data_IF_060000271157
#
_entry.id   IF_060000271157
#
_cell.length_a   1.000
_cell.length_b   1.000
_cell.length_c   1.000
_cell.angle_alpha   90.00
_cell.angle_beta   90.00
_cell.angle_gamma   90.00
#
_symmetry.space_group_name_H-M   'P 1'
#
loop_
_entity.id
_entity.type
_entity.pdbx_description
1 polymer ?
#
# COMPACT_ATOMS: atom_id res chain seq x y z
N UNK A 1 49.08 -24.25 -26.23
CA UNK A 1 48.21 -25.09 -26.60
C UNK A 1 46.82 -25.32 -25.02
N UNK A 2 46.03 -24.36 -25.31
CA UNK A 2 45.45 -23.35 -25.49
C UNK A 2 44.67 -22.47 -24.80
N UNK A 3 44.89 -21.48 -25.44
CA UNK A 3 44.23 -19.98 -24.78
C UNK A 3 42.61 -20.33 -24.98
N UNK A 4 41.68 -20.02 -23.74
CA UNK A 4 40.35 -19.98 -23.84
C UNK A 4 40.25 -18.30 -22.92
N UNK A 5 40.43 -17.33 -23.46
CA UNK A 5 39.85 -15.95 -22.75
C UNK A 5 38.26 -15.83 -22.71
N UNK A 6 37.83 -15.51 -21.68
CA UNK A 6 36.38 -15.02 -21.39
C UNK A 6 36.55 -13.60 -21.86
N UNK A 7 35.15 -13.01 -22.22
CA UNK A 7 34.85 -11.88 -22.99
C UNK A 7 34.72 -10.64 -22.08
N UNK A 8 35.18 -9.72 -22.19
CA UNK A 8 34.88 -8.54 -21.01
C UNK A 8 33.58 -8.04 -21.72
N UNK A 9 32.96 -7.70 -20.28
CA UNK A 9 31.09 -7.01 -20.90
C UNK A 9 31.90 -5.64 -21.14
N UNK A 10 31.06 -5.34 -22.00
CA UNK A 10 30.97 -3.90 -23.30
C UNK A 10 29.81 -3.09 -21.94
N UNK A 11 30.40 -2.30 -21.49
CA UNK A 11 29.13 -1.27 -20.79
C UNK A 11 28.73 -0.18 -22.06
N UNK A 12 27.79 -1.02 -22.29
CA UNK A 12 26.54 0.55 -23.41
C UNK A 12 26.29 1.57 -22.76
N UNK A 13 27.44 2.59 -22.79
CA UNK A 13 26.90 4.22 -22.77
C UNK A 13 25.74 4.26 -23.08
N UNK A 14 24.66 4.16 -22.18
CA UNK A 14 23.10 4.86 -23.11
C UNK A 14 23.53 6.39 -23.26
N UNK A 15 23.66 6.90 -24.19
CA UNK A 15 23.21 8.18 -24.52
C UNK A 15 22.03 8.68 -24.34
N UNK A 16 22.15 9.53 -23.92
CA UNK A 16 20.24 9.91 -23.04
C UNK A 16 19.35 10.63 -24.38
N UNK A 17 19.02 9.73 -24.62
CA UNK A 17 17.22 9.77 -26.18
C UNK A 17 16.58 11.39 -24.93
N UNK A 18 16.46 12.39 -26.00
CA UNK A 18 15.75 13.47 -25.40
C UNK A 18 14.36 12.61 -25.30
N UNK A 19 13.87 12.78 -24.24
CA UNK A 19 12.51 12.91 -24.63
C UNK A 19 11.88 13.78 -24.58
N UNK A 20 11.11 13.93 -25.73
CA UNK A 20 10.26 15.14 -25.68
C UNK A 20 8.98 14.70 -25.06
N UNK A 21 8.91 16.02 -24.49
CA UNK A 21 7.29 15.93 -23.59
C UNK A 21 6.19 15.89 -24.39
N UNK A 22 5.00 14.95 -24.91
CA UNK A 22 4.09 14.85 -25.63
C UNK A 22 3.49 16.36 -25.94
N UNK A 23 2.74 16.74 -26.66
CA UNK A 23 2.25 18.22 -26.06
C UNK A 23 1.13 17.39 -26.07
N UNK A 24 -0.45 18.78 -25.80
CA UNK A 24 -1.89 17.67 -25.64
C UNK A 24 -2.60 17.25 -26.67
N UNK A 25 -1.94 17.81 -27.80
CA UNK A 25 -2.55 17.14 -28.84
C UNK A 25 -2.06 15.76 -29.09
N UNK A 26 -0.97 15.68 -28.68
CA UNK A 26 -0.27 13.94 -28.82
C UNK A 26 -0.60 13.32 -28.29
N UNK A 27 -0.91 13.73 -26.66
CA UNK A 27 -1.36 13.08 -25.92
C UNK A 27 -3.36 12.35 -26.41
N UNK A 28 -4.06 13.61 -27.12
CA UNK A 28 -5.08 12.94 -27.61
C UNK A 28 -5.02 12.13 -28.91
N UNK A 29 -4.13 12.45 -29.57
CA UNK A 29 -3.70 11.53 -31.21
C UNK A 29 -3.01 10.20 -30.86
N UNK A 30 -2.31 9.67 -29.65
CA UNK A 30 -1.75 8.45 -28.87
C UNK A 30 -2.93 7.70 -28.25
N UNK A 31 -4.16 8.14 -28.23
CA UNK A 31 -5.16 7.31 -27.64
C UNK A 31 -5.23 5.68 -28.93
N UNK A 32 -4.60 4.61 -28.64
CA UNK A 32 -4.81 3.89 -30.21
C UNK A 32 -6.50 3.32 -29.93
N UNK A 33 -6.88 3.77 -31.58
CA UNK A 33 -7.83 3.30 -31.67
C UNK A 33 -8.13 2.11 -31.18
N UNK A 34 -9.17 2.10 -29.69
CA UNK A 34 -9.28 0.72 -29.61
C UNK A 34 -10.40 -0.14 -29.42
N UNK A 35 -9.96 -1.14 -30.51
CA UNK A 35 -10.43 -1.98 -30.84
C UNK A 35 -11.72 -2.30 -29.83
N UNK A 36 -13.20 -1.74 -29.65
CA UNK A 36 -13.95 -1.78 -28.60
C UNK A 36 -14.24 -3.02 -29.09
N UNK A 37 -14.35 -3.98 -27.81
CA UNK A 37 -14.90 -5.48 -28.15
C UNK A 37 -16.54 -5.35 -27.94
N UNK A 38 -16.64 -6.42 -28.83
CA UNK A 38 -18.36 -6.54 -28.84
C UNK A 38 -19.38 -5.77 -27.37
N UNK A 39 -18.63 -6.16 -26.27
CA UNK A 39 -19.33 -5.90 -25.18
C UNK A 39 -19.53 -4.78 -24.87
N UNK A 40 -17.94 -3.58 -24.65
CA UNK A 40 -17.83 -2.44 -24.84
C UNK A 40 -18.59 -1.71 -25.41
N UNK A 41 -18.97 -1.87 -26.30
CA UNK A 41 -19.97 -1.19 -27.74
C UNK A 41 -21.31 -1.50 -27.23
N UNK A 42 -21.54 -3.06 -27.10
CA UNK A 42 -22.97 -3.39 -26.61
C UNK A 42 -23.41 -2.48 -24.90
N UNK A 43 -22.49 -2.14 -24.27
CA UNK A 43 -22.62 -1.42 -23.08
C UNK A 43 -22.70 0.13 -23.36
N UNK A 44 -22.06 0.74 -24.81
CA UNK A 44 -22.18 1.83 -24.98
C UNK A 44 -23.62 2.07 -25.44
N UNK A 45 -23.76 1.89 -26.41
CA UNK A 45 -25.37 1.41 -26.65
C UNK A 45 -26.61 1.77 -25.79
N UNK A 46 -26.29 0.62 -24.38
CA UNK A 46 -27.57 0.48 -23.86
C UNK A 46 -27.51 2.14 -22.71
N UNK A 47 -26.03 2.75 -22.55
CA UNK A 47 -25.87 4.19 -22.26
C UNK A 47 -26.63 5.30 -22.76
N UNK A 48 -26.48 4.79 -24.36
CA UNK A 48 -27.05 6.09 -25.20
C UNK A 48 -28.58 6.07 -25.16
N UNK A 49 -28.74 4.63 -24.83
CA UNK A 49 -30.71 4.72 -24.91
C UNK A 49 -30.93 5.09 -23.30
N UNK A 50 -30.17 5.26 -22.15
CA UNK A 50 -30.47 5.80 -21.11
C UNK A 50 -30.90 6.99 -20.97
N UNK A 51 -29.47 7.86 -21.48
CA UNK A 51 -29.39 9.59 -21.91
C UNK A 51 -31.10 9.68 -22.91
N UNK A 52 -31.22 8.86 -23.47
CA UNK A 52 -32.62 9.60 -24.46
C UNK A 52 -33.74 9.42 -23.54
N UNK A 53 -33.70 8.48 -22.64
CA UNK A 53 -35.07 8.19 -21.82
C UNK A 53 -35.16 9.22 -20.65
N UNK A 54 -33.64 9.65 -20.02
CA UNK A 54 -33.71 10.94 -18.72
C UNK A 54 -32.33 10.91 -18.52
N UNK A 55 -32.07 10.86 -16.88
CA UNK A 55 -30.88 11.18 -16.59
C UNK A 55 -29.70 9.96 -16.11
N UNK A 56 -29.19 9.53 -16.87
CA UNK A 56 -28.54 8.37 -17.51
C UNK A 56 -27.35 8.41 -15.98
N UNK A 57 -27.01 9.51 -15.13
CA UNK A 57 -26.08 9.05 -13.64
C UNK A 57 -26.97 9.99 -13.01
N UNK A 58 -28.15 10.10 -12.18
CA UNK A 58 -28.43 10.47 -11.20
C UNK A 58 -27.77 10.34 -10.01
N UNK A 59 -27.88 11.81 -9.60
CA UNK A 59 -26.84 12.07 -8.31
C UNK A 59 -28.05 12.65 -7.32
N UNK A 60 -29.44 12.40 -7.11
CA UNK A 60 -30.46 12.51 -6.39
C UNK A 60 -30.48 11.31 -5.13
N UNK A 61 -29.49 10.20 -4.94
CA UNK A 61 -29.68 9.04 -4.44
C UNK A 61 -28.63 9.29 -3.25
N UNK A 62 -28.81 8.94 -1.82
CA UNK A 62 -27.83 8.76 -0.84
C UNK A 62 -28.58 7.68 0.17
N UNK A 63 -27.45 6.66 0.19
CA UNK A 63 -27.75 5.74 1.06
C UNK A 63 -27.51 5.76 2.51
N UNK A 64 -28.94 4.99 3.24
CA UNK A 64 -28.66 5.30 4.24
C UNK A 64 -27.83 4.22 5.34
N UNK A 65 -27.99 3.37 4.58
CA UNK A 65 -27.12 2.46 5.47
C UNK A 65 -25.85 1.94 4.43
N UNK A 66 -25.25 0.82 5.16
CA UNK A 66 -24.08 0.49 4.35
C UNK A 66 -23.74 -1.49 4.99
N UNK A 67 -23.49 -2.22 4.24
CA UNK A 67 -23.28 -3.33 3.98
C UNK A 67 -22.66 -3.76 4.94
N UNK A 68 -21.10 -4.04 5.72
CA UNK A 68 -20.56 -3.94 6.78
C UNK A 68 -21.49 -4.15 8.34
N UNK A 69 -21.87 -2.64 8.06
CA UNK A 69 -22.20 -2.44 9.44
C UNK A 69 -23.90 -3.06 9.52
N UNK A 70 -24.51 -3.38 8.27
CA UNK A 70 -26.00 -3.90 8.27
C UNK A 70 -25.61 -5.47 8.60
N UNK A 71 -24.66 -6.36 8.20
CA UNK A 71 -23.79 -7.53 8.19
C UNK A 71 -24.17 -7.98 10.07
N UNK A 72 -22.98 -7.28 10.22
CA UNK A 72 -22.77 -6.90 11.56
C UNK A 72 -23.33 -6.81 12.80
N UNK A 73 -24.88 -5.54 12.56
CA UNK A 73 -25.43 -5.76 13.63
C UNK A 73 -26.63 -6.40 13.65
N UNK A 74 -26.87 -7.34 12.52
CA UNK A 74 -27.85 -8.27 12.23
C UNK A 74 -26.70 -9.95 12.06
N UNK A 75 -25.75 -9.95 12.82
CA UNK A 75 -25.08 -11.32 12.47
C UNK A 75 -26.52 -12.47 13.33
N UNK A 76 -26.53 -12.60 14.30
CA UNK A 76 -27.50 -13.03 15.33
C UNK A 76 -29.06 -13.37 15.28
N UNK A 77 -29.60 -12.18 14.36
CA UNK A 77 -30.99 -12.83 14.08
C UNK A 77 -31.37 -13.22 13.15
N UNK A 78 -32.41 -14.27 13.75
CA UNK A 78 -32.64 -15.11 12.78
C UNK A 78 -34.31 -14.97 12.01
N UNK A 79 -34.56 -15.58 11.22
CA UNK A 79 -35.20 -15.60 10.35
C UNK A 79 -36.57 -14.45 10.93
N UNK A 80 -37.19 -15.06 11.68
CA UNK A 80 -38.49 -14.87 12.10
C UNK A 80 -38.36 -13.67 12.74
N UNK A 81 -37.31 -12.99 13.56
CA UNK A 81 -36.63 -11.97 13.66
C UNK A 81 -36.62 -10.81 13.22
N UNK A 82 -35.99 -11.01 12.13
CA UNK A 82 -36.13 -9.88 10.81
C UNK A 82 -37.03 -9.68 10.50
N UNK A 83 -37.99 -10.52 10.56
CA UNK A 83 -39.30 -10.45 9.68
C UNK A 83 -40.25 -9.91 10.58
N UNK A 84 -40.36 -9.99 11.55
CA UNK A 84 -41.20 -9.67 12.78
C UNK A 84 -40.42 -7.83 12.70
N UNK A 85 -39.58 -7.72 12.90
CA UNK A 85 -38.74 -6.11 13.26
C UNK A 85 -39.18 -5.02 11.41
N UNK A 86 -38.96 -6.26 10.40
CA UNK A 86 -39.28 -5.36 9.47
C UNK A 86 -38.74 -4.40 9.12
N UNK A 87 -37.42 -4.13 9.13
CA UNK A 87 -36.21 -3.15 9.04
C UNK A 87 -36.10 -2.82 7.60
N UNK A 88 -36.72 -1.70 7.31
CA UNK A 88 -35.97 -1.02 6.19
C UNK A 88 -34.83 -0.51 6.05
N UNK A 89 -34.38 -0.84 5.20
CA UNK A 89 -32.94 -0.36 4.73
C UNK A 89 -32.68 0.29 3.15
N UNK A 90 -31.38 1.37 2.92
CA UNK A 90 -31.81 2.13 1.82
C UNK A 90 -30.08 1.83 1.69
N UNK A 91 -29.44 1.02 0.35
CA UNK A 91 -28.25 0.56 0.23
C UNK A 91 -28.03 1.30 -1.48
N UNK A 92 -26.54 1.33 -1.75
CA UNK A 92 -26.53 1.29 -3.09
C UNK A 92 -24.15 0.98 -3.13
N UNK A 93 -24.02 0.02 -4.48
CA UNK A 93 -23.05 -0.72 -4.46
C UNK A 93 -23.42 -0.79 -5.44
N UNK A 94 -21.61 -1.49 -6.40
CA UNK A 94 -21.53 -2.58 -7.21
C UNK A 94 -22.35 -3.75 -7.64
N UNK A 95 -22.67 -3.61 -8.89
CA UNK A 95 -23.23 -5.14 -8.64
C UNK A 95 -22.05 -6.40 -9.34
N UNK A 96 -21.64 -7.07 -8.36
CA UNK A 96 -20.66 -7.87 -8.33
C UNK A 96 -21.23 -9.65 -9.08
N UNK A 97 -22.69 -9.76 -8.48
CA UNK A 97 -22.95 -10.78 -9.13
C UNK A 97 -24.56 -10.49 -9.53
N UNK A 98 -25.03 -11.10 -10.20
CA UNK A 98 -26.35 -11.07 -10.93
C UNK A 98 -26.58 -12.66 -11.23
N UNK A 99 -27.82 -12.64 -10.64
CA UNK A 99 -28.67 -14.25 -11.41
C UNK A 99 -29.83 -14.34 -11.62
N UNK A 100 -30.45 -14.38 -12.55
CA UNK A 100 -31.92 -13.95 -13.32
C UNK A 100 -32.52 -15.54 -12.99
N UNK A 101 -33.22 -15.59 -12.27
CA UNK A 101 -33.72 -16.83 -11.90
C UNK A 101 -36.04 -17.08 -12.33
N UNK A 102 -36.16 -17.07 -13.61
CA UNK A 102 -38.01 -16.77 -13.75
C UNK A 102 -38.61 -15.61 -13.03
N UNK A 103 -39.24 -15.89 -11.95
CA UNK A 103 -40.33 -14.75 -11.21
C UNK A 103 -39.39 -13.82 -10.21
N UNK A 104 -37.92 -14.23 -9.74
CA UNK A 104 -37.36 -13.72 -8.97
C UNK A 104 -35.95 -13.56 -9.50
N UNK A 105 -34.95 -12.81 -9.02
CA UNK A 105 -33.82 -12.24 -9.05
C UNK A 105 -32.72 -12.15 -7.91
N UNK A 106 -31.59 -12.49 -8.39
CA UNK A 106 -30.82 -11.84 -7.16
C UNK A 106 -29.36 -11.12 -7.60
N UNK A 107 -28.80 -10.15 -6.79
CA UNK A 107 -27.67 -9.53 -6.89
C UNK A 107 -26.78 -9.97 -5.96
N UNK A 108 -25.52 -9.37 -5.93
CA UNK A 108 -25.17 -9.03 -4.64
C UNK A 108 -24.43 -7.72 -5.29
N UNK A 109 -24.74 -7.05 -4.59
CA UNK A 109 -23.96 -5.20 -4.03
C UNK A 109 -22.23 -5.22 -3.29
N UNK A 110 -21.61 -4.52 -4.06
CA UNK A 110 -20.44 -4.67 -3.17
C UNK A 110 -20.23 -3.01 -3.18
N UNK A 111 -20.39 -2.57 -1.71
CA UNK A 111 -19.79 -1.21 -1.61
C UNK A 111 -18.68 -0.78 -0.33
N UNK A 112 -18.23 0.16 -0.09
CA UNK A 112 -17.18 0.34 0.78
C UNK A 112 -16.43 -0.72 1.98
N UNK A 113 -17.81 -0.91 2.74
CA UNK A 113 -17.38 -2.08 3.65
C UNK A 113 -17.46 -3.47 3.31
N UNK A 114 -18.56 -3.59 2.76
CA UNK A 114 -18.80 -5.47 2.69
C UNK A 114 -19.87 -5.82 0.80
N UNK A 115 -20.42 -6.98 0.84
CA UNK A 115 -21.19 -7.50 0.18
C UNK A 115 -22.41 -7.34 0.65
N UNK A 116 -23.78 -7.20 -0.03
CA UNK A 116 -24.88 -7.79 0.79
C UNK A 116 -25.93 -8.12 -0.34
N UNK A 117 -26.46 -9.20 -0.56
CA UNK A 117 -27.36 -10.07 -1.22
C UNK A 117 -28.90 -8.62 -1.38
N UNK A 118 -29.10 -8.62 -2.85
CA UNK A 118 -30.47 -8.44 -2.79
C UNK A 118 -31.19 -9.34 -3.40
N UNK A 119 -32.68 -9.21 -2.85
CA UNK A 119 -33.73 -10.20 -3.43
C UNK A 119 -34.78 -9.59 -4.19
N UNK A 120 -35.35 -9.85 -5.53
CA UNK A 120 -35.84 -8.55 -6.76
C UNK A 120 -36.39 -9.99 -7.62
N UNK A 121 -37.95 -9.37 -7.30
CA UNK A 121 -39.24 -10.08 -8.05
C UNK A 121 -39.84 -8.66 -8.18
N UNK A 122 -41.22 -9.17 -8.98
CA UNK A 122 -42.11 -8.35 -9.95
C UNK A 122 -43.12 -7.39 -9.09
N UNK A 123 -43.36 -8.36 -7.95
CA UNK A 123 -44.36 -7.97 -6.74
C UNK A 123 -43.88 -6.74 -6.04
N UNK A 124 -42.42 -6.91 -5.39
CA UNK A 124 -41.92 -6.18 -4.28
C UNK A 124 -41.27 -4.38 -5.66
N UNK A 125 -40.86 -5.17 -6.70
CA UNK A 125 -40.02 -3.85 -7.02
C UNK A 125 -40.40 -3.48 -8.18
N UNK A 126 -42.17 -4.02 -8.74
CA UNK A 126 -42.45 -3.47 -10.01
C UNK A 126 -41.95 -4.36 -11.32
N UNK A 127 -42.91 -4.60 -11.99
CA UNK A 127 -42.39 -5.47 -13.52
C UNK A 127 -41.53 -4.65 -13.72
N UNK A 128 -41.63 -3.21 -14.24
CA UNK A 128 -40.87 -2.73 -15.07
C UNK A 128 -39.54 -2.58 -14.30
N UNK A 129 -39.57 -2.58 -13.42
CA UNK A 129 -38.26 -2.17 -12.75
C UNK A 129 -37.24 -3.50 -12.96
N UNK A 130 -38.17 -4.70 -12.73
CA UNK A 130 -37.32 -5.91 -12.77
C UNK A 130 -37.09 -6.81 -13.98
N UNK A 131 -37.77 -5.99 -14.74
CA UNK A 131 -37.27 -6.52 -16.63
C UNK A 131 -35.73 -5.40 -16.78
N UNK A 132 -35.92 -4.26 -16.70
CA UNK A 132 -34.99 -3.30 -16.63
C UNK A 132 -33.62 -4.04 -15.90
N UNK A 133 -33.56 -4.13 -15.00
CA UNK A 133 -32.74 -5.32 -14.08
C UNK A 133 -32.42 -6.21 -15.05
N UNK A 134 -32.90 -7.22 -15.73
CA UNK A 134 -32.70 -8.41 -16.75
C UNK A 134 -31.73 -7.35 -17.66
N UNK A 135 -31.82 -6.56 -17.73
CA UNK A 135 -30.36 -5.74 -18.98
C UNK A 135 -29.48 -5.39 -18.61
N UNK A 136 -29.32 -5.20 -17.07
CA UNK A 136 -28.06 -4.48 -16.51
C UNK A 136 -27.01 -5.17 -16.99
N UNK A 137 -25.82 -4.75 -16.71
CA UNK A 137 -24.49 -5.26 -16.42
C UNK A 137 -23.76 -5.57 -15.35
N UNK A 138 -23.33 -6.56 -15.10
CA UNK A 138 -21.91 -6.84 -13.84
C UNK A 138 -21.16 -5.80 -14.39
N UNK A 139 -21.08 -4.98 -12.21
CA UNK A 139 -20.54 -3.78 -12.65
C UNK A 139 -20.87 -2.26 -12.41
N UNK A 140 -21.84 -2.30 -13.19
CA UNK A 140 -23.43 -1.34 -12.56
C UNK A 140 -23.44 -0.93 -11.87
N UNK A 141 -23.81 0.45 -10.92
CA UNK A 141 -23.68 0.88 -9.76
C UNK A 141 -24.97 1.17 -9.58
N UNK A 142 -25.55 0.30 -8.64
CA UNK A 142 -27.07 0.28 -8.44
C UNK A 142 -27.69 0.50 -6.94
N UNK A 143 -28.88 1.15 -6.96
CA UNK A 143 -29.29 1.54 -5.36
C UNK A 143 -30.61 0.57 -5.54
N UNK A 144 -31.01 0.71 -4.24
CA UNK A 144 -32.42 -0.52 -3.63
C UNK A 144 -32.44 -0.38 -2.25
N UNK A 145 -33.69 -0.03 -1.99
CA UNK A 145 -34.67 0.17 -1.04
C UNK A 145 -35.92 -1.35 -0.99
N UNK A 146 -35.33 -1.43 0.62
CA UNK A 146 -36.59 -2.55 0.94
C UNK A 146 -36.10 -3.17 2.33
N UNK A 147 -36.50 -4.12 2.59
CA UNK A 147 -36.89 -4.75 4.03
C UNK A 147 -35.27 -5.91 4.00
N UNK A 148 -34.67 -5.90 5.39
CA UNK A 148 -34.02 -6.98 5.18
C UNK A 148 -34.72 -8.25 6.06
N UNK A 149 -34.14 -9.27 5.45
CA UNK A 149 -34.62 -10.93 5.62
C UNK A 149 -33.55 -11.60 5.47
N UNK A 150 -33.30 -12.77 6.10
CA UNK A 150 -32.90 -14.33 5.54
C UNK A 150 -32.94 -15.45 5.07
N UNK A 151 -32.87 -15.43 3.87
CA UNK A 151 -32.92 -16.46 2.91
C UNK A 151 -33.11 -18.10 3.33
N UNK A 152 -33.38 -19.24 2.98
CA UNK A 152 -33.42 -20.15 3.46
C UNK A 152 -31.82 -20.87 3.81
N UNK A 153 -31.24 -19.93 3.26
CA UNK A 153 -29.49 -20.44 3.58
C UNK A 153 -28.73 -19.70 4.19
N UNK A 154 -29.71 -19.06 5.10
CA UNK A 154 -29.69 -18.08 6.49
C UNK A 154 -28.64 -16.98 5.92
N UNK A 155 -28.71 -16.53 4.52
CA UNK A 155 -28.29 -15.42 4.24
C UNK A 155 -28.73 -14.09 4.30
N UNK A 156 -28.06 -12.56 4.79
CA UNK A 156 -28.75 -11.79 5.12
C UNK A 156 -29.23 -11.05 3.57
N UNK A 157 -30.06 -10.64 3.75
CA UNK A 157 -30.66 -10.34 1.93
C UNK A 157 -31.78 -8.74 2.06
N UNK A 158 -31.72 -8.17 1.52
CA UNK A 158 -32.92 -7.04 1.05
C UNK A 158 -33.92 -7.56 -0.19
N UNK A 159 -35.13 -7.34 0.49
CA UNK A 159 -36.23 -7.92 -0.06
C UNK A 159 -36.48 -6.39 -0.61
N UNK A 160 -35.90 -6.35 -2.40
CA UNK A 160 -35.89 -4.99 -2.71
C UNK A 160 -37.65 -4.49 -2.85
N UNK A 161 -38.04 -3.32 -2.90
CA UNK A 161 -39.41 -2.44 -2.93
C UNK A 161 -39.28 -1.44 -4.12
N UNK A 162 -37.75 -0.68 -4.25
CA UNK A 162 -37.06 -0.34 -5.24
C UNK A 162 -35.81 -0.39 -5.77
N UNK A 163 -36.16 0.02 -7.01
CA UNK A 163 -34.56 -0.42 -7.37
C UNK A 163 -34.13 0.86 -8.57
N UNK A 164 -33.04 1.31 -8.58
CA UNK A 164 -32.47 2.19 -9.75
C UNK A 164 -30.94 1.73 -10.31
N UNK A 165 -31.03 1.94 -11.49
CA UNK A 165 -29.53 2.36 -11.80
C UNK A 165 -28.87 3.87 -11.30
N UNK A 166 -27.78 3.71 -10.88
CA UNK A 166 -27.04 4.87 -10.55
C UNK A 166 -25.85 4.99 -11.46
N UNK A 167 -24.92 4.27 -12.23
CA UNK A 167 -24.46 4.22 -12.98
C UNK A 167 -23.94 3.53 -13.76
N UNK A 168 -23.95 3.47 -15.03
CA UNK A 168 -23.76 2.17 -16.03
C UNK A 168 -21.57 2.01 -16.37
N UNK A 169 -21.66 0.61 -15.93
CA UNK A 169 -20.13 0.50 -16.26
C UNK A 169 -20.08 0.02 -17.45
N UNK A 170 -19.23 0.64 -18.43
CA UNK A 170 -18.54 0.60 -20.16
C UNK A 170 -17.56 -0.71 -20.08
N UNK A 171 -16.72 -0.62 -18.91
CA UNK A 171 -15.85 -1.74 -19.35
C UNK A 171 -16.36 -3.08 -18.65
N UNK A 172 -16.25 -4.28 -19.00
CA UNK A 172 -16.38 -5.46 -18.23
C UNK A 172 -15.48 -5.48 -16.98
N UNK A 173 -15.63 -6.10 -15.69
CA UNK A 173 -14.97 -6.68 -15.00
C UNK A 173 -14.03 -7.49 -15.19
N UNK A 174 -12.85 -7.71 -14.53
CA UNK A 174 -11.75 -8.73 -14.51
C UNK A 174 -12.90 -10.44 -14.41
N UNK A 175 -11.75 -11.65 -14.97
CA UNK A 175 -12.65 -12.84 -14.63
C UNK A 175 -12.75 -12.74 -13.13
N UNK A 176 -13.68 -13.11 -12.53
CA UNK A 176 -14.56 -13.62 -11.19
C UNK A 176 -13.57 -14.43 -10.68
N UNK A 177 -12.85 -15.44 -10.83
CA UNK A 177 -11.94 -16.41 -10.30
C UNK A 177 -10.35 -15.89 -10.35
N UNK A 178 -10.18 -15.39 -10.85
CA UNK A 178 -8.30 -14.63 -10.81
C UNK A 178 -7.92 -13.25 -11.04
N UNK A 179 -9.41 -12.41 -11.30
CA UNK A 179 -9.19 -11.14 -10.89
C UNK A 179 -8.06 -10.26 -12.24
N UNK A 180 -7.60 -9.69 -11.75
CA UNK A 180 -6.42 -8.82 -12.79
C UNK A 180 -5.15 -10.19 -12.26
N UNK A 181 -4.43 -11.39 -12.57
CA UNK A 181 -3.23 -12.19 -12.70
C UNK A 181 -1.91 -11.60 -12.33
N UNK A 182 -1.60 -10.57 -13.47
CA UNK A 182 -0.44 -9.64 -13.48
C UNK A 182 0.01 -8.88 -12.55
N UNK A 183 1.11 -8.81 -11.76
CA UNK A 183 1.15 -7.81 -11.15
C UNK A 183 1.55 -6.58 -11.64
N UNK A 184 1.75 -6.07 -12.86
CA UNK A 184 2.31 -4.83 -13.52
C UNK A 184 0.76 -4.42 -14.18
N UNK A 185 -0.08 -4.89 -14.26
CA UNK A 185 -1.58 -4.56 -14.44
C UNK A 185 -2.29 -4.17 -13.58
N UNK A 186 -1.86 -4.60 -12.21
CA UNK A 186 -3.04 -4.22 -10.79
C UNK A 186 -2.46 -3.28 -10.68
N UNK A 187 -0.80 -2.59 -10.65
CA UNK A 187 -0.34 -1.42 -10.31
C UNK A 187 -0.95 -0.58 -11.47
N UNK A 188 -0.85 -0.89 -12.62
CA UNK A 188 -1.39 0.14 -13.69
C UNK A 188 -3.20 0.48 -13.30
N UNK A 189 -3.83 -0.40 -13.46
CA UNK A 189 -4.84 -0.23 -13.13
C UNK A 189 -5.28 -0.75 -11.70
N UNK A 190 -5.23 0.27 -10.93
CA UNK A 190 -5.19 0.07 -9.60
C UNK A 190 -6.29 0.24 -8.93
N UNK A 191 -7.60 1.10 -9.73
CA UNK A 191 -8.94 0.68 -9.65
C UNK A 191 -9.70 0.04 -9.80
N UNK A 192 -9.11 -1.13 -10.93
CA UNK A 192 -9.80 -2.25 -11.44
C UNK A 192 -9.14 -3.22 -10.21
N UNK A 193 -8.24 -3.09 -9.85
CA UNK A 193 -7.64 -4.58 -8.60
C UNK A 193 -8.30 -4.12 -7.28
N UNK A 194 -8.65 -2.87 -6.90
CA UNK A 194 -9.30 -3.03 -6.03
C UNK A 194 -10.79 -2.83 -5.93
N UNK A 195 -11.41 -3.12 -7.05
CA UNK A 195 -13.11 -3.52 -7.29
C UNK A 195 -12.89 -4.99 -7.10
N UNK A 196 -11.57 -5.68 -7.95
CA UNK A 196 -11.97 -7.22 -7.96
C UNK A 196 -11.41 -7.97 -6.62
N UNK A 197 -10.08 -7.30 -6.46
CA UNK A 197 -9.14 -8.01 -5.23
C UNK A 197 -9.65 -7.71 -3.66
N UNK A 198 -10.41 -8.22 -2.68
CA UNK A 198 -10.70 -7.83 -1.60
C UNK A 198 -9.45 -7.46 -0.42
N UNK A 199 -8.26 -8.45 -0.71
CA UNK A 199 -6.79 -8.30 0.06
C UNK A 199 -6.13 -7.10 -0.51
N UNK A 200 -6.64 -6.46 -1.79
CA UNK A 200 -5.74 -5.18 -2.26
C UNK A 200 -6.68 -3.93 -1.30
N UNK A 201 -7.53 -4.01 -1.49
CA UNK A 201 -8.42 -3.18 -0.15
C UNK A 201 -8.19 -3.58 1.27
N UNK A 202 -8.23 -4.37 1.54
CA UNK A 202 -7.65 -4.37 3.10
C UNK A 202 -6.53 -3.91 3.45
N UNK A 203 -5.47 -4.30 2.45
CA UNK A 203 -3.75 -3.55 2.52
C UNK A 203 -4.22 -2.37 2.62
N UNK A 204 -4.84 -1.59 1.80
CA UNK A 204 -4.89 0.06 1.66
C UNK A 204 -5.39 0.24 2.69
N UNK A 205 -6.61 -0.54 3.19
CA UNK A 205 -7.05 0.13 4.16
C UNK A 205 -5.81 -0.05 5.89
N UNK A 206 -5.35 -1.01 6.09
CA UNK A 206 -4.48 -1.61 7.34
C UNK A 206 -3.42 -0.21 6.75
N UNK A 207 -2.57 -0.11 5.39
CA UNK A 207 -1.83 1.08 5.71
C UNK A 207 -2.40 1.91 6.02
N UNK A 208 -3.27 2.86 5.70
CA UNK A 208 -3.96 4.46 6.16
C UNK A 208 -4.20 3.88 8.07
N UNK A 209 -4.62 3.13 8.37
CA UNK A 209 -4.90 3.12 9.77
C UNK A 209 -3.45 2.95 10.29
N UNK A 210 -2.59 2.28 10.01
CA UNK A 210 -1.20 2.27 10.52
C UNK A 210 -0.61 3.95 10.76
N UNK A 211 -0.74 4.61 9.44
CA UNK A 211 -0.54 5.72 9.56
C UNK A 211 -1.23 7.25 10.02
N UNK A 212 -2.57 6.57 10.16
CA UNK A 212 -3.44 7.37 11.58
C UNK A 212 -3.24 7.13 12.67
N UNK A 213 -2.13 5.81 12.63
CA UNK A 213 -1.62 5.54 14.12
C UNK A 213 -0.79 6.09 14.49
N UNK A 214 -0.17 6.32 13.50
CA UNK A 214 1.38 6.70 14.15
C UNK A 214 1.47 8.40 14.23
N UNK A 215 0.80 8.87 13.43
CA UNK A 215 0.55 10.78 13.38
C UNK A 215 -0.43 10.99 15.34
N UNK A 216 -1.17 9.90 15.45
CA UNK A 216 -2.18 10.27 16.99
C UNK A 216 -0.76 9.99 17.55
N UNK A 217 -0.15 8.91 17.85
CA UNK A 217 0.58 8.57 18.80
C UNK A 217 1.98 9.67 18.75
N UNK A 218 2.27 10.53 17.37
CA UNK A 218 3.28 11.25 17.57
C UNK A 218 2.55 12.58 18.50
N UNK A 219 1.45 13.22 17.78
CA UNK A 219 0.88 14.05 18.92
C UNK A 219 0.50 13.94 20.48
N UNK A 220 -0.07 12.78 20.36
CA UNK A 220 -0.38 12.26 21.84
C UNK A 220 1.06 12.27 22.91
N UNK A 221 2.42 12.41 22.24
CA UNK A 221 3.63 12.06 22.87
C UNK A 221 3.89 13.67 22.13
N UNK A 222 3.21 15.03 22.45
CA UNK A 222 3.77 16.36 22.47
C UNK A 222 4.39 16.42 21.16
N UNK A 223 4.36 15.58 20.20
CA UNK A 223 4.97 16.46 18.71
C UNK A 223 4.21 16.90 17.88
N UNK A 224 4.92 18.27 17.55
CA UNK A 224 4.17 18.88 16.50
C UNK A 224 4.65 18.51 15.08
N UNK A 225 3.24 18.14 14.25
CA UNK A 225 3.54 17.77 12.53
C UNK A 225 3.84 18.83 12.45
N UNK A 226 4.51 18.88 11.07
CA UNK A 226 4.93 19.82 10.06
C UNK A 226 5.43 19.70 8.71
N UNK A 227 5.50 20.55 7.89
CA UNK A 227 5.28 20.49 6.36
C UNK A 227 7.02 21.31 6.19
N UNK A 228 8.15 20.42 5.85
CA UNK A 228 9.26 21.22 5.06
C UNK A 228 9.44 21.41 3.94
N UNK A 229 10.09 22.18 3.17
CA UNK A 229 9.84 22.33 1.35
C UNK A 229 10.59 20.71 1.13
N UNK A 230 9.62 20.74 -0.35
CA UNK A 230 10.13 19.36 -0.99
C UNK A 230 11.12 19.58 -2.15
N UNK A 231 10.99 21.08 -2.64
CA UNK A 231 12.18 21.69 -3.35
C UNK A 231 12.86 22.44 -2.96
N UNK A 232 14.73 21.71 -2.70
CA UNK A 232 15.05 22.45 -2.30
C UNK A 232 16.67 22.83 -3.15
N UNK A 233 17.05 24.00 -2.64
CA UNK A 233 18.34 24.54 -3.51
C UNK A 233 19.51 23.80 -3.56
N UNK A 234 19.42 22.83 -1.72
CA UNK A 234 20.62 21.95 -1.33
C UNK A 234 19.96 20.83 -1.32
N UNK A 235 20.43 19.35 -2.09
CA UNK A 235 19.59 18.06 -1.32
C UNK A 235 20.87 18.05 0.09
N UNK A 236 20.40 17.31 0.90
CA UNK A 236 20.99 16.48 1.93
C UNK A 236 19.69 15.71 3.15
N UNK A 237 20.75 15.45 4.33
CA UNK A 237 20.16 14.36 5.00
C UNK A 237 20.05 13.13 4.49
N UNK A 238 20.59 12.59 3.57
CA UNK A 238 20.66 11.59 3.33
C UNK A 238 21.73 11.42 2.20
N UNK A 239 22.59 9.61 2.35
CA UNK A 239 23.56 9.55 1.08
C UNK A 239 22.63 8.62 -0.32
N UNK A 240 22.31 9.88 -1.07
CA UNK A 240 20.98 9.52 -2.11
C UNK A 240 21.04 10.34 -3.46
N UNK A 241 20.85 9.87 -4.62
CA UNK A 241 20.71 10.55 -5.84
C UNK A 241 19.52 11.93 -5.68
N UNK A 242 19.71 12.98 -5.99
CA UNK A 242 18.45 13.41 -5.84
C UNK A 242 17.69 13.26 -7.41
N UNK A 243 16.66 13.62 -7.87
CA UNK A 243 16.01 14.79 -9.08
C UNK A 243 16.33 15.88 -8.73
N UNK A 244 17.04 16.33 -10.22
CA UNK A 244 16.75 17.58 -10.90
C UNK A 244 15.74 18.22 -11.15
N UNK A 245 15.64 19.55 -10.96
CA UNK A 245 14.88 20.63 -11.57
C UNK A 245 15.38 22.06 -11.70
N UNK A 246 14.41 23.12 -12.19
CA UNK A 246 14.61 23.99 -12.61
C UNK A 246 13.71 25.28 -12.06
N UNK A 247 13.71 26.33 -11.76
CA UNK A 247 13.22 27.24 -11.02
C UNK A 247 13.27 28.34 -12.15
N UNK A 248 11.67 28.56 -12.75
CA UNK A 248 12.30 29.01 -14.05
C UNK A 248 12.51 30.92 -13.38
N UNK A 249 11.50 30.93 -13.02
CA UNK A 249 11.51 32.44 -12.13
C UNK A 249 12.73 33.11 -11.47
N UNK A 250 13.34 32.31 -10.65
CA UNK A 250 14.63 32.48 -10.09
C UNK A 250 15.78 31.97 -11.38
N UNK A 251 16.03 31.12 -12.12
CA UNK A 251 16.82 30.74 -12.94
C UNK A 251 17.80 30.31 -12.19
N UNK A 252 17.33 29.05 -11.48
CA UNK A 252 18.05 28.91 -10.31
C UNK A 252 17.81 26.77 -10.83
N UNK A 253 18.47 26.20 -10.32
CA UNK A 253 19.05 24.62 -10.21
C UNK A 253 18.10 24.10 -8.84
N UNK A 254 16.83 23.44 -8.54
CA UNK A 254 16.41 23.45 -7.40
C UNK A 254 16.38 21.36 -7.33
N UNK A 255 15.99 21.03 -6.32
CA UNK A 255 16.14 19.76 -6.53
C UNK A 255 15.16 18.83 -5.47
N UNK A 256 14.42 17.79 -5.88
CA UNK A 256 13.18 17.04 -4.81
C UNK A 256 14.18 16.55 -3.81
N UNK A 257 13.40 17.11 -2.40
CA UNK A 257 14.49 16.68 -1.26
C UNK A 257 14.70 14.86 -1.16
N UNK A 258 15.91 14.66 -1.19
CA UNK A 258 15.93 12.90 -0.16
C UNK A 258 15.84 12.99 1.14
N UNK A 259 15.55 13.76 2.13
CA UNK A 259 15.25 13.64 3.06
C UNK A 259 14.78 15.07 3.79
N UNK A 260 13.81 15.13 4.76
CA UNK A 260 13.44 16.56 5.50
C UNK A 260 14.47 16.90 6.74
N UNK A 261 15.56 16.34 7.30
CA UNK A 261 16.01 16.25 8.22
C UNK A 261 16.93 17.57 8.19
N UNK A 262 17.46 18.23 7.41
CA UNK A 262 18.14 19.88 8.12
C UNK A 262 16.94 20.65 7.86
N UNK A 263 15.88 20.76 7.45
CA UNK A 263 14.79 21.25 7.77
C UNK A 263 14.18 21.32 9.29
N UNK A 264 14.02 19.98 9.38
CA UNK A 264 13.69 19.66 10.42
C UNK A 264 14.14 19.98 12.13
N UNK A 265 15.39 19.45 11.44
CA UNK A 265 16.62 20.14 12.75
C UNK A 265 17.03 21.73 13.06
N UNK A 266 16.26 22.75 11.78
CA UNK A 266 16.42 23.82 11.96
C UNK A 266 15.16 24.41 12.64
N UNK A 267 14.40 23.46 12.90
CA UNK A 267 12.58 23.52 13.51
C UNK A 267 12.82 23.61 14.75
N UNK A 268 13.82 22.34 15.15
CA UNK A 268 14.49 22.18 16.40
C UNK A 268 15.29 23.30 17.10
N UNK A 269 16.27 23.38 16.41
CA UNK A 269 17.19 24.94 16.96
C UNK A 269 16.20 26.15 17.17
N UNK A 270 15.39 26.32 16.26
CA UNK A 270 14.53 27.68 16.22
C UNK A 270 13.32 27.41 17.63
N UNK A 271 13.18 25.87 18.40
CA UNK A 271 12.91 26.11 20.10
C UNK A 271 11.58 25.31 19.80
N UNK A 272 11.22 24.50 18.53
CA UNK A 272 10.59 23.58 18.75
C UNK A 272 10.83 21.94 18.86
N UNK A 273 10.95 21.83 20.84
CA UNK A 273 11.44 20.76 21.08
C UNK A 273 11.25 19.12 20.40
N UNK A 274 10.10 19.18 19.70
CA UNK A 274 9.60 18.16 19.36
C UNK A 274 8.95 18.28 18.19
N UNK A 275 9.43 17.70 17.60
CA UNK A 275 8.94 17.67 15.44
C UNK A 275 8.72 16.33 15.04
N UNK A 276 8.00 15.95 13.88
CA UNK A 276 8.17 14.97 13.17
C UNK A 276 7.35 15.71 11.66
N UNK A 277 7.51 15.43 10.35
CA UNK A 277 6.64 15.40 9.09
C UNK A 277 6.75 13.87 8.54
N UNK A 278 5.40 13.35 8.20
CA UNK A 278 5.00 12.45 7.53
C UNK A 278 5.01 12.67 5.77
N UNK A 279 5.93 12.90 4.72
CA UNK A 279 5.65 13.15 3.94
C UNK A 279 6.67 12.53 2.73
N UNK A 280 6.22 12.76 1.49
CA UNK A 280 7.27 12.37 0.44
C UNK A 280 8.61 12.93 0.42
N UNK A 281 9.49 11.50 0.06
CA UNK A 281 11.07 11.99 -0.43
C UNK A 281 10.88 11.58 -1.83
N UNK A 282 12.55 11.87 -2.78
CA UNK A 282 12.53 11.42 -3.78
C UNK A 282 14.28 10.73 -3.96
N UNK A 283 14.25 9.99 -4.61
CA UNK A 283 15.29 8.77 -4.63
C UNK A 283 15.90 8.56 -6.41
N UNK A 284 16.41 9.50 -6.82
CA UNK A 284 16.84 8.49 -8.10
C UNK A 284 18.30 7.73 -8.59
N UNK A 285 17.58 7.07 -7.67
CA UNK A 285 18.28 5.49 -7.64
C UNK A 285 17.76 4.03 -8.53
N UNK A 286 18.12 2.69 -8.62
CA UNK A 286 17.61 1.93 -8.68
C UNK A 286 16.17 1.34 -7.93
N UNK A 287 15.34 0.89 -8.82
CA UNK A 287 14.11 0.58 -8.60
C UNK A 287 14.21 -0.82 -7.95
N UNK A 288 13.36 -1.05 -7.28
CA UNK A 288 13.15 -2.85 -6.61
C UNK A 288 11.85 -2.96 -6.50
N UNK A 289 11.45 -4.12 -5.96
CA UNK A 289 9.87 -4.55 -4.84
C UNK A 289 10.23 -3.74 -4.04
N UNK A 290 11.00 -3.43 -3.23
CA UNK A 290 11.32 -2.85 -2.15
C UNK A 290 11.36 -1.24 -2.31
N UNK A 291 12.21 -0.63 -3.44
CA UNK A 291 12.52 0.69 -3.35
C UNK A 291 12.07 1.35 -4.49
N UNK A 292 10.98 2.19 -4.44
CA UNK A 292 10.54 3.74 -5.34
C UNK A 292 11.12 4.38 -5.35
N UNK A 293 11.58 5.15 -6.32
CA UNK A 293 11.93 6.67 -6.53
C UNK A 293 11.10 7.75 -5.38
N UNK A 294 9.54 7.28 -5.83
CA UNK A 294 9.08 7.96 -4.57
C UNK A 294 8.52 7.54 -3.73
N UNK A 295 8.85 8.09 -2.31
CA UNK A 295 8.21 6.97 -1.24
C UNK A 295 7.65 8.07 0.17
N UNK A 296 6.55 7.17 0.92
CA UNK A 296 6.32 8.26 1.80
C UNK A 296 7.20 7.85 3.17
N UNK A 297 8.05 8.77 4.25
CA UNK A 297 8.55 8.26 5.28
C UNK A 297 8.10 9.05 6.38
N UNK A 298 8.29 8.75 7.62
CA UNK A 298 7.97 9.89 8.75
C UNK A 298 10.28 9.69 9.49
N UNK A 299 9.96 11.30 9.14
CA UNK A 299 11.02 11.94 10.38
C UNK A 299 10.59 12.63 11.28
N UNK A 300 11.71 12.59 12.42
CA UNK A 300 11.12 12.83 13.54
C UNK A 300 12.62 13.49 14.42
N UNK A 301 12.68 14.78 15.33
CA UNK A 301 13.32 14.85 16.05
C UNK A 301 12.94 15.54 17.48
N UNK A 302 13.31 14.80 18.43
CA UNK A 302 13.32 15.48 19.75
C UNK A 302 14.42 15.87 20.59
N UNK A 303 14.08 17.00 20.94
CA UNK A 303 15.09 17.44 21.97
C UNK A 303 15.44 16.85 23.01
N UNK A 304 16.81 16.69 24.39
CA UNK A 304 17.07 16.57 25.68
C UNK A 304 16.28 15.11 25.29
N UNK A 305 16.30 14.51 24.00
CA UNK A 305 16.73 12.47 24.59
C UNK A 305 18.14 11.91 24.02
N UNK A 306 18.19 10.78 23.90
CA UNK A 306 19.52 10.40 23.51
C UNK A 306 18.40 8.92 22.42
N UNK A 307 19.73 8.32 22.02
CA UNK A 307 19.17 6.34 21.23
C UNK A 307 18.77 5.76 21.80
N UNK A 308 18.76 5.82 23.50
CA UNK A 308 18.21 4.52 23.99
C UNK A 308 16.37 5.19 24.22
N UNK A 309 16.16 6.60 24.65
CA UNK A 309 14.72 6.74 24.70
C UNK A 309 14.12 6.38 23.36
N UNK A 310 15.13 6.66 22.23
CA UNK A 310 14.48 6.72 20.85
C UNK A 310 14.20 5.31 20.44
N UNK A 311 14.89 4.32 20.56
CA UNK A 311 14.93 3.00 20.44
C UNK A 311 13.24 2.17 21.45
N UNK A 312 13.11 2.85 22.56
CA UNK A 312 11.33 2.75 23.39
C UNK A 312 10.85 3.24 22.99
N UNK A 313 10.50 4.53 22.36
CA UNK A 313 9.81 5.34 21.68
C UNK A 313 9.59 4.79 20.16
N UNK A 314 10.71 4.10 19.36
CA UNK A 314 10.06 3.51 18.27
C UNK A 314 9.65 2.09 18.37
N UNK A 315 9.71 1.65 19.32
CA UNK A 315 9.06 0.50 19.38
C UNK A 315 7.61 0.62 19.89
N UNK A 316 7.43 1.67 20.73
CA UNK A 316 5.53 1.61 20.89
C UNK A 316 5.61 2.30 19.50
N UNK A 317 5.59 3.22 18.92
CA UNK A 317 5.03 3.25 17.41
C UNK A 317 4.79 2.16 16.83
N UNK A 318 5.62 1.38 16.45
CA UNK A 318 5.80 0.03 16.16
C UNK A 318 4.52 -1.00 16.25
N UNK A 319 4.31 -0.64 17.54
CA UNK A 319 3.25 -1.51 18.41
C UNK A 319 2.05 -0.79 18.07
N UNK A 320 2.07 0.28 18.39
CA UNK A 320 0.82 1.06 18.18
C UNK A 320 0.20 1.37 16.55
N UNK A 321 0.79 1.03 15.10
CA UNK A 321 0.85 1.03 14.15
C UNK A 321 0.52 -0.22 14.39
N UNK A 322 1.08 -1.30 14.53
CA UNK A 322 0.79 -2.57 14.22
C UNK A 322 -0.83 -2.85 14.42
N UNK A 323 -1.18 -2.82 15.86
CA UNK A 323 -2.46 -2.55 16.52
C UNK A 323 -3.54 -2.12 15.59
N UNK A 324 -3.10 -1.70 14.88
CA UNK A 324 -3.98 -0.39 14.38
C UNK A 324 -4.89 -0.64 13.03
N UNK A 325 -3.40 -1.21 11.95
CA UNK A 325 -3.33 -1.85 10.98
C UNK A 325 -3.79 -3.59 11.15
N UNK A 326 -3.34 -4.25 11.83
CA UNK A 326 -3.77 -5.17 12.10
C UNK A 326 -5.02 -6.35 13.49
N UNK A 327 -5.17 -5.37 13.85
CA UNK A 327 -5.54 -5.58 15.60
C UNK A 327 -4.91 -6.85 16.71
N UNK A 328 -3.55 -6.84 16.27
CA UNK A 328 -2.74 -7.66 16.97
C UNK A 328 -1.29 -6.99 16.90
N UNK A 329 0.02 -7.44 17.77
CA UNK A 329 1.21 -7.29 17.52
C UNK A 329 2.01 -8.28 17.57
N UNK A 330 0.84 -9.50 17.29
CA UNK A 330 1.80 -10.74 16.68
C UNK A 330 0.87 -10.82 15.77
N UNK A 331 2.19 -11.58 14.10
CA UNK A 331 1.73 -11.38 13.17
C UNK A 331 2.58 -12.17 12.32
N UNK A 332 1.18 -12.65 11.21
CA UNK A 332 2.17 -13.56 10.28
C UNK A 332 2.96 -12.50 8.86
N UNK A 333 4.06 -12.86 8.81
CA UNK A 333 4.82 -12.21 7.83
C UNK A 333 5.46 -13.66 7.24
N UNK A 334 5.48 -13.32 5.94
CA UNK A 334 6.14 -14.39 4.89
C UNK A 334 6.27 -15.94 5.61
N UNK A 335 4.36 -16.66 6.10
CA UNK A 335 4.69 -17.33 6.60
C UNK A 335 5.21 -17.73 7.93
N UNK A 336 5.71 -16.85 8.67
CA UNK A 336 6.44 -17.16 10.28
C UNK A 336 5.70 -15.99 10.73
N UNK A 337 5.59 -16.40 12.10
CA UNK A 337 5.25 -15.51 13.23
C UNK A 337 6.53 -14.86 13.68
N UNK A 338 5.48 -13.63 13.74
CA UNK A 338 6.66 -12.28 13.85
C UNK A 338 5.52 -11.19 15.29
N UNK A 339 6.52 -11.68 16.21
CA UNK A 339 6.04 -10.70 17.67
C UNK A 339 6.51 -9.61 17.86
N UNK A 340 5.47 -8.72 17.75
CA UNK A 340 6.11 -7.39 18.39
C UNK A 340 5.97 -7.04 19.75
N UNK A 341 5.09 -7.66 20.52
CA UNK A 341 4.59 -7.50 21.86
C UNK A 341 5.55 -7.57 23.37
N UNK A 342 6.98 -8.56 22.55
CA UNK A 342 7.83 -8.37 23.27
C UNK A 342 9.15 -7.47 22.84
N UNK A 343 9.87 -6.74 24.09
CA UNK A 343 10.84 -5.91 23.94
C UNK A 343 12.02 -6.36 22.52
N UNK A 344 11.88 -5.15 21.85
CA UNK A 344 12.90 -5.59 20.94
C UNK A 344 14.56 -5.89 21.61
N UNK A 345 15.34 -7.20 20.80
CA UNK A 345 16.42 -7.02 21.20
C UNK A 345 17.79 -5.71 20.84
N UNK A 346 18.15 -5.67 21.84
CA UNK A 346 19.80 -4.90 21.39
C UNK A 346 21.00 -5.37 21.59
N UNK A 347 21.32 -5.12 20.46
CA UNK A 347 22.86 -5.95 20.11
C UNK A 347 24.06 -5.30 19.63
N UNK A 348 25.68 -5.57 20.27
CA UNK A 348 26.17 -4.75 19.60
C UNK A 348 26.47 -5.46 18.17
N UNK A 349 27.09 -5.23 17.65
CA UNK A 349 27.59 -5.86 15.71
C UNK A 349 28.08 -7.23 16.26
N UNK A 350 29.23 -7.09 17.55
CA UNK A 350 29.96 -8.49 17.59
C UNK A 350 28.58 -9.82 18.60
N UNK A 351 27.74 -8.92 19.08
CA UNK A 351 26.79 -9.95 19.88
C UNK A 351 25.85 -10.27 18.96
N UNK A 352 25.47 -9.51 18.13
CA UNK A 352 24.74 -9.63 16.81
C UNK A 352 25.47 -11.14 15.95
N UNK A 353 26.80 -11.12 15.74
CA UNK A 353 27.22 -12.04 15.08
C UNK A 353 27.70 -13.37 15.97
N UNK A 354 28.07 -13.27 17.35
CA UNK A 354 27.99 -14.43 17.80
C UNK A 354 26.56 -15.01 18.84
N UNK A 355 25.48 -14.31 18.38
CA UNK A 355 24.47 -14.86 18.84
C UNK A 355 23.64 -15.73 17.29
N UNK A 356 23.30 -14.79 16.22
CA UNK A 356 22.90 -15.17 15.08
C UNK A 356 23.63 -16.12 14.03
N UNK A 357 25.24 -16.33 14.18
CA UNK A 357 25.96 -17.08 13.50
C UNK A 357 26.80 -17.93 14.52
N UNK A 358 26.39 -18.94 14.91
CA UNK A 358 27.43 -19.87 15.95
C UNK A 358 28.39 -20.25 15.51
N UNK A 359 28.84 -20.34 14.26
CA UNK A 359 30.62 -20.47 13.93
C UNK A 359 31.22 -19.39 14.74
N UNK A 360 30.67 -18.31 14.92
CA UNK A 360 31.69 -17.19 15.38
C UNK A 360 31.20 -17.10 16.77
N UNK A 361 30.67 -17.89 17.49
CA UNK A 361 30.26 -17.72 18.96
C UNK A 361 31.84 -17.62 19.78
N UNK A 362 32.44 -16.59 20.17
CA UNK A 362 33.33 -16.62 20.88
C UNK A 362 34.84 -16.29 20.09
N UNK A 363 34.68 -15.77 18.68
CA UNK A 363 35.69 -15.84 18.07
C UNK A 363 36.30 -14.20 18.07
N UNK A 364 37.63 -13.91 17.79
CA UNK A 364 38.20 -12.93 18.16
C UNK A 364 38.12 -11.86 16.90
N UNK A 365 36.36 -11.21 16.92
CA UNK A 365 35.97 -10.11 16.10
C UNK A 365 36.86 -8.94 16.19
N UNK A 366 37.80 -8.85 17.33
CA UNK A 366 38.21 -7.31 17.61
C UNK A 366 40.00 -7.46 16.75
N UNK A 367 40.27 -8.83 16.51
CA UNK A 367 41.05 -9.14 15.29
C UNK A 367 41.03 -8.93 13.97
N UNK A 368 42.18 -7.87 13.00
CA UNK A 368 41.96 -7.29 11.98
C UNK A 368 42.45 -8.57 11.04
N UNK A 369 42.99 -9.59 11.23
CA UNK A 369 43.55 -10.25 10.15
C UNK A 369 42.51 -12.02 10.05
N UNK A 370 42.10 -11.78 11.45
CA UNK A 370 41.28 -12.36 11.82
C UNK A 370 39.70 -12.42 10.83
N UNK A 371 39.51 -10.86 10.80
CA UNK A 371 38.09 -10.41 9.99
C UNK A 371 38.46 -11.08 8.89
N UNK A 372 39.64 -10.12 8.11
CA UNK A 372 40.58 -10.47 6.74
C UNK A 372 40.21 -11.54 6.23
N UNK A 373 40.36 -12.69 7.24
CA UNK A 373 40.55 -14.34 6.64
C UNK A 373 39.16 -15.26 6.39
N UNK A 374 38.45 -14.49 7.54
CA UNK A 374 36.91 -14.93 7.28
C UNK A 374 36.16 -14.34 6.37
N UNK A 375 36.46 -12.89 6.06
CA UNK A 375 35.74 -12.39 5.08
C UNK A 375 35.61 -12.88 3.39
N UNK A 376 37.09 -12.78 3.71
CA UNK A 376 38.21 -13.99 1.99
C UNK A 376 37.35 -15.28 1.71
N UNK A 377 36.86 -15.72 2.99
CA UNK A 377 36.55 -17.29 3.09
C UNK A 377 34.97 -17.38 2.43
N UNK A 378 34.14 -16.25 3.04
CA UNK A 378 32.64 -15.97 2.74
C UNK A 378 32.98 -15.73 1.00
N UNK A 379 34.08 -14.90 0.26
CA UNK A 379 34.17 -14.64 -0.81
C UNK A 379 33.93 -13.17 -1.05
N UNK A 380 33.84 -12.26 0.03
CA UNK A 380 33.98 -11.03 -0.19
C UNK A 380 35.98 -10.51 -0.70
N UNK A 381 35.26 -9.18 -1.64
CA UNK A 381 36.71 -9.09 -2.24
C UNK A 381 37.47 -8.10 -1.29
N UNK A 382 38.60 -8.45 -0.25
CA UNK A 382 38.63 -7.36 1.20
C UNK A 382 40.19 -6.15 0.43
N UNK A 383 40.28 -6.52 -1.43
CA UNK A 383 40.99 -5.39 -1.43
C UNK A 383 40.43 -4.48 -2.21
N UNK A 384 38.89 -4.78 -2.21
CA UNK A 384 38.12 -3.73 -3.24
C UNK A 384 38.15 -2.23 -1.72
N UNK A 385 38.40 -1.27 -2.46
CA UNK A 385 38.80 0.29 -2.16
C UNK A 385 37.46 0.36 -0.67
N UNK A 386 36.50 -0.31 -0.58
CA UNK A 386 35.95 -0.17 0.62
C UNK A 386 36.29 -0.97 1.92
N UNK A 387 37.10 -2.01 1.38
CA UNK A 387 37.76 -3.04 2.38
C UNK A 387 39.01 -2.93 2.37
N UNK A 388 39.87 -2.34 1.54
CA UNK A 388 41.33 -2.47 1.43
C UNK A 388 42.04 -1.70 2.55
N UNK A 389 41.48 -0.57 3.00
CA UNK A 389 42.18 0.44 4.10
C UNK A 389 40.73 0.59 5.33
N UNK A 390 40.10 -0.63 5.45
CA UNK A 390 38.90 -0.63 6.44
C UNK A 390 39.74 -1.12 7.84
N UNK A 391 39.51 -0.99 9.10
CA UNK A 391 39.74 -0.38 10.23
C UNK A 391 38.89 -2.00 10.42
N UNK A 392 39.46 -2.36 11.78
CA UNK A 392 38.40 -3.37 12.42
C UNK A 392 36.57 -3.20 12.49
N UNK A 393 36.46 -2.10 12.42
CA UNK A 393 34.77 -1.84 13.08
C UNK A 393 34.28 -2.10 11.61
N UNK A 394 34.83 -1.41 10.76
CA UNK A 394 34.26 -1.80 9.76
C UNK A 394 34.16 -2.78 8.29
N UNK A 395 35.24 -3.71 9.20
CA UNK A 395 35.33 -5.44 8.45
C UNK A 395 34.26 -5.62 9.50
N UNK A 396 33.83 -5.95 11.02
CA UNK A 396 32.91 -6.64 11.77
C UNK A 396 31.76 -5.95 10.83
N UNK A 397 31.76 -4.82 11.09
CA UNK A 397 29.94 -4.54 9.89
C UNK A 397 30.09 -5.58 8.45
N UNK A 398 30.92 -5.66 8.28
CA UNK A 398 30.96 -6.21 6.60
C UNK A 398 30.60 -8.36 7.29
N UNK A 399 31.35 -8.59 8.14
CA UNK A 399 31.56 -9.67 8.52
C UNK A 399 29.88 -9.89 9.10
N UNK A 400 29.26 -8.72 9.95
CA UNK A 400 27.55 -9.06 10.22
C UNK A 400 26.89 -9.37 9.01
N UNK A 401 27.24 -8.26 7.98
CA UNK A 401 26.12 -8.53 6.62
C UNK A 401 26.01 -9.68 6.12
N UNK A 402 27.29 -10.22 6.46
CA UNK A 402 27.24 -11.69 5.14
C UNK A 402 26.84 -12.48 6.60
N UNK A 403 26.84 -12.77 7.60
CA UNK A 403 27.43 -14.32 8.10
C UNK A 403 25.49 -14.24 9.31
N UNK A 404 25.43 -12.89 9.77
CA UNK A 404 24.42 -12.64 10.76
C UNK A 404 22.87 -11.69 10.54
N UNK A 405 23.41 -10.80 10.05
CA UNK A 405 21.67 -9.70 9.28
C UNK A 405 20.81 -10.74 8.84
N UNK A 406 20.96 -11.58 8.09
CA UNK A 406 19.53 -12.16 7.52
C UNK A 406 19.08 -13.26 8.28
N UNK A 407 19.80 -13.59 9.64
CA UNK A 407 19.21 -15.00 10.33
C UNK A 407 18.63 -13.70 11.49
N UNK A 408 18.50 -12.38 11.36
CA UNK A 408 17.86 -11.46 12.28
C UNK A 408 15.91 -11.20 11.84
N UNK A 409 14.93 -12.47 12.57
CA UNK A 409 13.80 -12.19 12.10
C UNK A 409 13.27 -11.39 13.47
N UNK A 410 13.75 -12.02 14.22
CA UNK A 410 12.74 -10.92 15.92
C UNK A 410 13.13 -9.39 15.56
N UNK A 411 12.09 -7.81 16.00
CA UNK A 411 12.66 -6.90 15.77
C UNK A 411 14.02 -6.72 16.56
N UNK A 412 15.08 -6.05 16.17
CA UNK A 412 16.27 -5.73 16.48
C UNK A 412 17.10 -4.48 16.54
N UNK A 413 17.29 -3.90 17.81
CA UNK A 413 18.28 -2.65 17.11
C UNK A 413 19.73 -3.28 17.39
N UNK A 414 20.50 -2.84 16.54
CA UNK A 414 22.00 -3.32 16.15
C UNK A 414 22.44 -1.64 17.02
N UNK A 415 23.37 -1.89 18.04
CA UNK A 415 23.40 -0.76 18.87
C UNK A 415 25.26 -0.48 18.99
N UNK A 416 26.10 0.50 19.37
CA UNK A 416 27.00 0.98 19.64
C UNK A 416 28.07 0.40 18.35
N UNK A 417 27.87 1.17 17.28
CA UNK A 417 28.37 1.13 16.06
C UNK A 417 29.83 1.40 16.33
N UNK A 418 30.71 0.42 15.59
CA UNK A 418 32.01 1.40 15.63
C UNK A 418 32.19 2.48 15.00
N UNK A 419 32.97 3.56 15.31
CA UNK A 419 33.11 5.10 15.05
C UNK A 419 33.79 4.83 13.69
N UNK A 420 34.18 3.77 12.87
CA UNK A 420 34.63 3.68 11.47
C UNK A 420 33.52 3.66 10.47
N UNK A 421 32.00 3.46 10.82
CA UNK A 421 31.26 2.94 10.11
C UNK A 421 30.05 4.07 10.33
#
# INVERSE_FOLDING_TARGET
MTDQAKPAGKHLAATPSSIATPTAAELDAATPAVDENQIIFERRAKLARLRETGIAYPNDFVPADRAGPLLAAHAEHSREALEAAAIKVSVAGRMMLKRVQGKASFATLQDATDRLQLWINDEGAGSAAHDAFKHWDLGDIVAAEGTLFRTMKGELSVRVSSLRLLAKSLRPLPDKFHGLADQEQRYRQRHVDLIANEAARKTFIARSSAITAVRRFMTDNGFLEVETPMLQPIPGGAAAKPFITHHNALDQQMFLRIAPELYLKRLVVGGFERVFEINRNFRNEGISPRHNPEFTMMEFYAAYTDYRWLMDFTEAVIRAAANAACGTTTLTYQGRELDLSVPFARLTIAEAIGTHAPAYQGAPLSDLEFLRAELRKLGVDTTDPRHRHAGVGALQLALFEEVAESSLWSPTFIIDYPIEV
#
